data_IF_675245981924
#
_entry.id   IF_675245981924
#
_cell.length_a   1.000
_cell.length_b   1.000
_cell.length_c   1.000
_cell.angle_alpha   90.00
_cell.angle_beta   90.00
_cell.angle_gamma   90.00
#
_symmetry.space_group_name_H-M   'P 1'
#
loop_
_entity.id
_entity.type
_entity.pdbx_description
1 polymer ?
#
# COMPACT_ATOMS: atom_id res chain seq x y z
N UNK A 1 -41.92 19.50 38.70
CA UNK A 1 -42.40 19.16 37.28
C UNK A 1 -43.24 19.93 36.49
N UNK A 2 -42.59 20.02 35.33
CA UNK A 2 -41.73 18.93 34.23
C UNK A 2 -40.92 19.75 33.20
N UNK A 3 -39.70 20.16 33.00
CA UNK A 3 -38.74 19.96 32.46
C UNK A 3 -39.56 20.35 30.79
N UNK A 4 -38.43 21.20 30.23
CA UNK A 4 -38.83 21.60 28.49
C UNK A 4 -37.30 21.64 28.35
N UNK A 5 -36.86 20.76 27.90
CA UNK A 5 -35.27 20.35 27.40
C UNK A 5 -35.29 21.00 25.94
N UNK A 6 -34.18 21.90 25.32
CA UNK A 6 -34.18 21.82 24.04
C UNK A 6 -33.68 21.06 23.41
N UNK A 7 -34.44 21.21 21.88
CA UNK A 7 -34.21 20.09 21.10
C UNK A 7 -32.56 20.55 20.62
N UNK A 8 -31.76 19.29 19.90
CA UNK A 8 -30.35 19.54 19.66
C UNK A 8 -30.80 18.69 18.28
N UNK A 9 -31.13 20.00 17.29
CA UNK A 9 -30.79 19.21 16.05
C UNK A 9 -29.79 18.93 15.38
N UNK A 10 -30.05 17.73 14.74
CA UNK A 10 -28.79 17.93 14.13
C UNK A 10 -27.93 17.74 13.00
N UNK A 11 -26.53 17.98 13.53
CA UNK A 11 -25.64 18.12 12.51
C UNK A 11 -24.49 17.35 12.20
N UNK A 12 -24.73 15.77 12.55
CA UNK A 12 -23.73 15.17 12.20
C UNK A 12 -22.67 15.03 10.99
N UNK A 13 -21.83 15.99 11.18
CA UNK A 13 -20.62 15.77 10.28
C UNK A 13 -19.58 15.65 10.93
N UNK A 14 -19.31 14.55 10.83
CA UNK A 14 -17.84 13.87 10.97
C UNK A 14 -17.21 14.26 9.86
N UNK A 15 -15.90 15.06 9.71
CA UNK A 15 -15.80 15.65 8.89
C UNK A 15 -14.28 14.80 8.48
N UNK A 16 -14.26 13.80 7.57
CA UNK A 16 -14.15 12.53 7.14
C UNK A 16 -12.50 13.75 6.74
N UNK A 17 -11.39 13.08 7.35
CA UNK A 17 -9.89 13.18 7.21
C UNK A 17 -9.66 13.76 5.87
N UNK A 18 -9.86 14.83 5.04
CA UNK A 18 -9.96 14.68 3.32
C UNK A 18 -8.14 14.97 3.88
N UNK A 19 -6.75 14.62 4.09
CA UNK A 19 -5.49 15.09 4.34
C UNK A 19 -4.59 13.71 3.87
N UNK A 20 -5.80 12.51 3.92
CA UNK A 20 -4.40 11.50 3.63
C UNK A 20 -5.25 10.64 2.13
N UNK A 21 -5.64 11.40 1.28
CA UNK A 21 -6.09 11.49 0.08
C UNK A 21 -4.83 11.64 -0.97
N UNK A 22 -4.51 12.37 -0.79
CA UNK A 22 -3.12 13.36 -1.66
C UNK A 22 -1.81 12.94 -1.64
N UNK A 23 -2.34 12.20 -0.75
CA UNK A 23 0.10 11.21 -0.03
C UNK A 23 -0.30 10.34 -0.84
N UNK A 24 -0.98 9.30 -0.29
CA UNK A 24 -1.35 7.92 -1.28
C UNK A 24 -1.16 7.75 -2.82
N UNK A 25 -2.00 8.65 -3.19
CA UNK A 25 -1.91 9.02 -4.80
C UNK A 25 -0.30 9.38 -5.50
N UNK A 26 0.28 9.85 -4.76
CA UNK A 26 1.60 10.20 -4.76
C UNK A 26 2.66 9.40 -4.96
N UNK A 27 2.60 8.67 -4.16
CA UNK A 27 3.40 7.56 -3.92
C UNK A 27 3.17 6.43 -4.75
N UNK A 28 1.68 6.39 -4.98
CA UNK A 28 1.51 5.46 -6.08
C UNK A 28 2.07 5.60 -7.54
N UNK A 29 1.68 6.94 -7.62
CA UNK A 29 2.49 7.53 -9.27
C UNK A 29 4.08 6.99 -9.70
N UNK A 30 4.72 7.55 -8.49
CA UNK A 30 6.16 7.11 -8.11
C UNK A 30 6.82 6.14 -8.38
N UNK A 31 5.75 5.03 -7.45
CA UNK A 31 5.94 3.60 -7.50
C UNK A 31 5.75 2.91 -9.16
N UNK A 32 5.12 3.35 -9.36
CA UNK A 32 4.26 2.78 -11.10
C UNK A 32 5.29 3.11 -12.39
N UNK A 33 5.87 4.80 -11.76
CA UNK A 33 6.96 4.73 -12.98
C UNK A 33 8.25 4.92 -13.01
N UNK A 34 8.71 4.22 -11.57
CA UNK A 34 10.29 4.38 -11.38
C UNK A 34 10.85 3.30 -12.65
N UNK A 35 11.82 3.93 -13.14
CA UNK A 35 12.66 2.92 -14.15
C UNK A 35 12.99 1.74 -13.72
N UNK A 36 13.85 1.76 -12.02
CA UNK A 36 14.24 0.44 -11.10
C UNK A 36 12.61 -0.50 -10.57
N UNK A 37 12.92 -1.71 -10.70
CA UNK A 37 12.14 -2.55 -10.02
C UNK A 37 12.05 -1.94 -8.87
N UNK A 38 10.68 -1.71 -8.30
CA UNK A 38 9.95 -1.63 -7.12
C UNK A 38 9.47 -2.28 -6.23
N UNK A 39 8.57 -2.33 -5.54
CA UNK A 39 7.57 -3.07 -4.72
C UNK A 39 7.84 -3.09 -3.39
N UNK A 40 6.90 -3.24 -2.83
CA UNK A 40 6.24 -2.87 -1.06
C UNK A 40 5.84 -4.36 -0.98
N UNK A 41 6.50 -4.76 0.45
CA UNK A 41 5.82 -6.22 1.16
C UNK A 41 5.44 -5.90 2.65
N UNK A 42 4.86 -6.87 3.23
CA UNK A 42 4.74 -6.62 4.44
C UNK A 42 5.88 -7.48 5.34
N UNK A 43 6.19 -7.51 6.61
CA UNK A 43 7.43 -7.64 7.16
C UNK A 43 7.78 -9.56 7.38
N UNK A 44 6.66 -10.17 6.75
CA UNK A 44 7.01 -11.17 6.76
C UNK A 44 7.83 -11.53 4.88
N UNK A 45 7.76 -10.48 4.10
CA UNK A 45 7.71 -10.33 2.66
C UNK A 45 7.08 -10.97 1.57
N UNK A 46 6.03 -10.92 2.11
CA UNK A 46 4.80 -11.30 1.12
C UNK A 46 4.37 -9.84 -0.01
N UNK A 47 4.67 -9.77 -0.79
CA UNK A 47 4.30 -8.45 -2.16
C UNK A 47 2.76 -8.20 -2.06
N UNK A 48 2.90 -6.82 -1.25
CA UNK A 48 1.76 -5.98 -1.36
C UNK A 48 1.46 -5.49 -2.48
N UNK A 49 2.82 -4.72 -3.42
CA UNK A 49 2.32 -3.65 -5.07
C UNK A 49 3.84 -4.45 -5.29
N UNK A 50 3.99 -4.37 -6.64
CA UNK A 50 5.01 -4.18 -7.56
C UNK A 50 4.70 -3.17 -8.91
N UNK A 51 5.90 -2.55 -9.25
CA UNK A 51 5.89 -1.87 -9.83
C UNK A 51 5.92 -2.49 -11.72
N UNK A 52 5.69 -2.27 -13.04
CA UNK A 52 6.11 -3.07 -14.29
C UNK A 52 6.85 -3.13 -14.51
N UNK A 53 8.18 -2.69 -13.93
CA UNK A 53 9.81 -3.03 -13.90
C UNK A 53 9.77 -4.17 -13.47
N UNK A 54 9.61 -4.71 -11.93
CA UNK A 54 9.41 -6.17 -11.25
C UNK A 54 9.18 -6.95 -12.44
N UNK A 55 7.76 -6.78 -13.01
CA UNK A 55 7.45 -7.86 -14.09
C UNK A 55 7.94 -7.77 -15.49
N UNK A 56 8.93 -7.07 -15.84
CA UNK A 56 10.11 -7.19 -16.53
C UNK A 56 10.92 -7.63 -16.46
N UNK A 57 11.86 -7.30 -15.39
CA UNK A 57 12.79 -7.85 -14.44
C UNK A 57 12.69 -9.72 -14.17
N UNK A 58 11.68 -9.95 -14.12
CA UNK A 58 11.37 -11.42 -13.23
C UNK A 58 10.80 -12.04 -14.64
N UNK A 59 9.89 -12.15 -15.92
CA UNK A 59 9.61 -12.38 -17.05
C UNK A 59 7.84 -12.72 -16.32
N UNK A 60 7.60 -12.17 -14.90
CA UNK A 60 6.06 -12.55 -14.68
C UNK A 60 4.95 -11.64 -14.37
N UNK A 61 3.66 -11.78 -14.46
CA UNK A 61 3.14 -11.08 -15.12
C UNK A 61 2.66 -10.62 -13.43
N UNK A 62 2.53 -9.22 -12.84
CA UNK A 62 1.68 -8.19 -11.99
C UNK A 62 0.91 -9.43 -11.07
N UNK A 63 0.05 -9.76 -11.68
CA UNK A 63 -0.88 -10.65 -11.13
C UNK A 63 -0.61 -11.88 -10.09
N UNK A 64 0.90 -12.49 -10.87
CA UNK A 64 1.23 -13.97 -10.80
C UNK A 64 2.31 -13.40 -9.49
N UNK A 65 2.68 -11.90 -9.41
CA UNK A 65 3.82 -11.35 -8.67
C UNK A 65 3.43 -10.85 -6.79
N UNK A 66 2.30 -10.76 -7.11
CA UNK A 66 1.56 -9.56 -6.05
C UNK A 66 0.69 -10.72 -5.07
N UNK A 67 1.07 -10.93 -4.15
CA UNK A 67 0.49 -11.79 -2.97
C UNK A 67 1.15 -13.04 -3.04
N UNK A 68 2.84 -13.36 -3.36
CA UNK A 68 3.88 -14.25 -3.29
C UNK A 68 4.50 -13.10 -2.90
N UNK A 69 5.64 -14.62 -1.80
CA UNK A 69 6.85 -14.24 -1.39
C UNK A 69 7.77 -13.95 -2.02
N UNK A 70 9.01 -13.22 -1.50
CA UNK A 70 9.64 -12.91 -2.66
C UNK A 70 10.75 -13.76 -2.88
N UNK A 71 10.83 -14.64 -1.64
CA UNK A 71 11.86 -15.90 -2.01
C UNK A 71 11.50 -16.76 -3.29
N UNK A 72 10.86 -16.57 -3.49
CA UNK A 72 9.81 -17.85 -4.83
C UNK A 72 10.77 -16.76 -6.02
N UNK A 73 10.94 -15.11 -5.73
CA UNK A 73 11.86 -15.47 -7.49
C UNK A 73 13.24 -14.99 -7.26
N UNK A 74 13.66 -14.44 -6.07
CA UNK A 74 15.09 -14.39 -5.48
C UNK A 74 15.87 -14.98 -5.02
N UNK A 75 16.88 -15.06 -4.50
CA UNK A 75 17.77 -16.33 -3.74
C UNK A 75 17.39 -15.91 -2.33
N UNK A 76 17.36 -16.73 -1.22
CA UNK A 76 17.48 -16.08 0.24
C UNK A 76 18.60 -14.96 0.65
N UNK A 77 19.67 -15.33 0.03
CA UNK A 77 20.48 -14.25 0.41
C UNK A 77 20.08 -12.88 -0.19
N UNK A 78 19.96 -12.50 -1.05
CA UNK A 78 19.08 -10.93 -2.01
C UNK A 78 17.85 -10.94 -0.72
N UNK A 79 16.99 -11.93 -0.63
CA UNK A 79 15.90 -11.99 0.16
C UNK A 79 16.15 -11.03 1.73
N UNK A 80 17.30 -11.40 2.22
CA UNK A 80 17.69 -11.11 3.36
C UNK A 80 18.27 -9.90 3.35
N UNK A 81 18.71 -9.14 2.42
CA UNK A 81 18.97 -7.55 2.00
C UNK A 81 17.89 -6.82 2.01
N UNK A 82 17.12 -7.54 1.28
CA UNK A 82 15.48 -6.64 1.42
C UNK A 82 14.68 -6.71 2.79
N UNK A 83 14.75 -7.74 3.59
CA UNK A 83 14.25 -7.51 4.53
C UNK A 83 14.52 -7.31 6.13
N UNK A 84 15.97 -7.20 6.05
CA UNK A 84 16.35 -6.71 7.21
C UNK A 84 17.27 -5.22 7.45
N UNK A 85 15.71 -4.49 6.79
CA UNK A 85 16.26 -2.86 7.06
C UNK A 85 15.23 -2.14 8.25
#
# INVERSE_FOLDING_TARGET
>A
MSSAAPKADANGKAQQDGSASRGALVADIIIANAPDPVFVSDLEGKILQANDAVSELLGFRKDEVVEQSLSRFISPEETQEFTAA
#
